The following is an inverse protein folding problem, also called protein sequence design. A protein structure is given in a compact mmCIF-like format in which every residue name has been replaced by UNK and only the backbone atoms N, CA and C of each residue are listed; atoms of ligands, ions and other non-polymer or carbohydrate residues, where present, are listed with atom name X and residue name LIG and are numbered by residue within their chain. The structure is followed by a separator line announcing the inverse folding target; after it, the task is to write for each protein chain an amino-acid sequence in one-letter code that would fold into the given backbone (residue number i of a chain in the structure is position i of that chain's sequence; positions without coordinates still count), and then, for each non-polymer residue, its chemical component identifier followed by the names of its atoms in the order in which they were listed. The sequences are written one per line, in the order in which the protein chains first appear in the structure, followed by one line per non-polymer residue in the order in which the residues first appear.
data_IF_823915846135
#
_entry.id   IF_823915846135
#
_cell.length_a   1.000
_cell.length_b   1.000
_cell.length_c   1.000
_cell.angle_alpha   90.00
_cell.angle_beta   90.00
_cell.angle_gamma   90.00
#
_symmetry.space_group_name_H-M   'P 1'
#
loop_
_entity.id
_entity.type
_entity.pdbx_description
1 polymer ?
#
# COMPACT_ATOMS: atom_id res chain seq x y z
N UNK A 1 -17.26 7.62 -9.10
CA UNK A 1 -16.32 6.81 -8.23
C UNK A 1 -15.50 5.78 -9.30
N UNK A 2 -14.39 5.64 -8.74
CA UNK A 2 -13.92 4.71 -9.25
C UNK A 2 -13.80 3.16 -9.04
N UNK A 3 -14.49 2.49 -9.21
CA UNK A 3 -14.74 1.43 -8.37
C UNK A 3 -13.65 0.27 -8.14
N UNK A 4 -12.55 0.60 -8.26
CA UNK A 4 -11.04 -0.12 -7.73
C UNK A 4 -10.69 0.48 -6.84
N UNK A 5 -11.14 1.37 -5.96
CA UNK A 5 -10.84 2.04 -5.06
C UNK A 5 -11.42 1.13 -3.51
N UNK A 6 -10.34 0.17 -3.33
CA UNK A 6 -11.32 -0.36 -2.05
C UNK A 6 -11.15 0.60 -0.62
N UNK A 7 -9.96 1.09 -0.33
CA UNK A 7 -9.76 2.02 1.08
C UNK A 7 -9.29 3.35 0.52
N UNK A 8 -9.39 4.66 1.55
CA UNK A 8 -9.04 5.78 1.47
C UNK A 8 -8.97 6.22 2.78
N UNK A 9 -7.70 7.08 3.06
CA UNK A 9 -7.12 7.99 4.38
C UNK A 9 -6.80 9.50 4.24
N UNK A 10 -6.78 9.88 5.07
CA UNK A 10 -5.82 11.18 4.98
C UNK A 10 -4.76 11.38 5.90
N UNK A 11 -3.69 11.41 5.83
CA UNK A 11 -2.44 11.09 6.86
C UNK A 11 -1.52 12.19 6.62
N UNK A 12 -1.19 13.01 7.61
CA UNK A 12 -0.09 14.35 7.58
C UNK A 12 -0.54 14.77 6.17
N UNK A 13 -1.73 15.26 6.25
CA UNK A 13 -1.90 16.54 5.04
C UNK A 13 -2.12 15.81 3.76
N UNK A 14 -1.69 14.27 3.54
CA UNK A 14 -1.98 13.67 2.13
C UNK A 14 -2.72 12.74 1.93
N UNK A 15 -3.74 12.54 0.70
CA UNK A 15 -5.14 11.65 0.77
C UNK A 15 -4.19 10.39 -0.11
N UNK A 16 -4.74 9.56 0.69
CA UNK A 16 -4.26 8.03 -0.42
C UNK A 16 -5.23 7.23 -0.03
N UNK A 17 -4.72 6.41 -1.32
CA UNK A 17 -6.14 5.38 -1.74
C UNK A 17 -5.38 4.39 -1.96
N UNK A 18 -6.30 3.18 -1.63
CA UNK A 18 -5.40 1.86 -1.97
C UNK A 18 -6.74 1.27 -2.88
N UNK A 19 -5.95 0.76 -4.17
CA UNK A 19 -7.18 0.83 -5.20
C UNK A 19 -6.60 -1.04 -6.03
N UNK A 20 -7.45 -1.71 -6.69
CA UNK A 20 -7.05 -2.83 -7.15
C UNK A 20 -6.69 -2.12 -8.71
N UNK A 21 -5.16 -2.98 -8.91
CA UNK A 21 -4.46 -2.82 -10.34
C UNK A 21 -4.11 -4.46 -10.74
N UNK A 22 -4.37 -4.59 -12.25
CA UNK A 22 -3.89 -5.79 -12.88
C UNK A 22 -2.45 -6.31 -12.08
N UNK A 23 -1.98 -5.77 -11.38
CA UNK A 23 -0.85 -5.96 -10.14
C UNK A 23 -0.82 -6.87 -8.81
N UNK A 24 -2.04 -6.51 -8.67
CA UNK A 24 -2.93 -6.73 -7.32
C UNK A 24 -3.82 -5.42 -7.03
N UNK A 25 -3.11 -5.37 -5.20
CA UNK A 25 -3.75 -4.25 -4.31
C UNK A 25 -2.38 -3.28 -4.52
N UNK A 26 -2.95 -2.15 -4.71
CA UNK A 26 -1.74 -0.63 -4.69
C UNK A 26 -2.60 0.42 -4.00
N UNK A 27 -1.72 1.05 -3.19
CA UNK A 27 -1.55 2.35 -2.83
C UNK A 27 -0.76 3.18 -3.89
N UNK A 28 -1.50 4.73 -3.79
CA UNK A 28 -1.27 6.08 -4.23
C UNK A 28 -1.40 7.35 -3.84
N UNK A 29 -0.55 8.09 -3.67
CA UNK A 29 -1.07 9.52 -2.65
C UNK A 29 -1.72 10.33 -4.29
N UNK A 30 -2.97 10.68 -3.87
CA UNK A 30 -3.50 11.62 -5.15
C UNK A 30 -3.50 12.97 -5.40
N UNK A 31 -2.57 13.78 -4.42
CA UNK A 31 -2.32 14.94 -4.98
C UNK A 31 -1.43 15.10 -5.82
N UNK A 32 -0.29 14.43 -5.56
CA UNK A 32 0.48 14.78 -6.88
C UNK A 32 0.52 14.11 -8.27
N UNK A 33 0.76 14.64 -9.52
CA UNK A 33 0.82 14.36 -10.48
C UNK A 33 2.23 14.32 -10.82
N UNK A 34 2.60 12.96 -11.23
CA UNK A 34 4.14 12.64 -11.51
C UNK A 34 3.86 11.36 -11.87
N UNK A 35 5.32 10.41 -12.08
CA UNK A 35 5.88 9.15 -12.70
C UNK A 35 5.90 7.87 -11.90
N UNK A 36 5.39 8.37 -10.15
CA UNK A 36 6.02 7.51 -9.26
C UNK A 36 4.88 7.81 -7.94
N UNK A 37 3.21 7.43 -8.58
CA UNK A 37 2.62 8.02 -7.57
C UNK A 37 1.95 6.96 -6.61
N UNK A 38 2.37 5.63 -6.85
CA UNK A 38 2.11 4.98 -6.03
C UNK A 38 2.57 3.30 -5.75
N UNK A 39 2.55 2.47 -5.09
CA UNK A 39 3.14 0.99 -5.58
C UNK A 39 2.32 0.08 -5.07
N UNK A 40 2.55 -1.31 -5.41
CA UNK A 40 2.10 -2.14 -5.10
C UNK A 40 2.32 -2.51 -3.32
N UNK A 41 0.85 -3.39 -2.47
CA UNK A 41 1.39 -3.01 -1.29
C UNK A 41 1.70 -4.78 -1.52
N UNK A 42 2.03 -5.49 -0.28
CA UNK A 42 2.94 -6.69 0.06
C UNK A 42 4.49 -6.73 -0.45
N UNK A 43 4.73 -5.45 -1.28
CA UNK A 43 6.34 -5.06 -1.70
C UNK A 43 7.35 -3.91 -1.09
N UNK A 44 6.25 -3.55 -0.39
CA UNK A 44 6.43 -1.71 -0.44
C UNK A 44 6.91 -1.51 1.39
N UNK A 45 7.50 -0.40 1.40
CA UNK A 45 7.80 -0.28 2.80
C UNK A 45 7.40 0.97 2.83
N UNK A 46 7.34 1.79 4.69
CA UNK A 46 7.87 3.31 4.70
C UNK A 46 8.98 3.26 5.46
N UNK A 47 10.08 4.38 4.76
CA UNK A 47 10.98 4.23 5.32
C UNK A 47 11.57 6.11 5.70
N UNK A 48 12.39 6.28 6.43
CA UNK A 48 13.34 7.56 6.06
C UNK A 48 14.57 7.04 5.06
N UNK A 49 14.43 7.99 3.83
CA UNK A 49 15.51 7.85 2.93
C UNK A 49 15.59 9.28 1.89
N UNK A 50 17.17 9.22 2.28
CA UNK A 50 17.48 10.19 0.73
C UNK A 50 18.05 8.96 -0.20
N UNK A 51 17.27 9.94 -1.05
CA UNK A 51 17.30 9.26 -2.65
C UNK A 51 18.67 9.71 -3.35
N UNK A 52 19.43 8.48 -3.68
CA UNK A 52 20.39 8.91 -4.37
C UNK A 52 20.34 9.23 -6.36
N UNK A 53 19.44 8.86 -6.30
CA UNK A 53 19.12 9.38 -7.94
C UNK A 53 17.74 10.39 -8.19
N UNK A 54 18.07 11.91 -8.54
CA UNK A 54 18.15 12.26 -9.78
C UNK A 54 16.52 13.43 -9.91
N UNK A 55 15.29 12.38 -8.88
CA UNK A 55 13.88 12.53 -9.14
C UNK A 55 13.35 12.64 -7.97
N UNK A 56 13.50 12.98 -6.78
CA UNK A 56 13.28 13.12 -5.59
C UNK A 56 13.14 13.78 -4.60
N UNK A 57 12.37 14.48 -3.93
CA UNK A 57 12.04 16.01 -3.11
C UNK A 57 13.12 15.70 -1.77
N UNK A 58 14.05 15.16 -2.22
CA UNK A 58 15.23 15.32 -0.95
C UNK A 58 14.94 14.16 0.17
N UNK A 59 15.81 14.09 1.05
CA UNK A 59 15.70 13.99 2.50
C UNK A 59 14.33 13.59 3.35
N UNK A 60 13.89 12.65 3.34
CA UNK A 60 12.55 12.44 4.47
C UNK A 60 11.92 11.07 4.36
N UNK A 61 10.49 10.83 4.63
CA UNK A 61 9.72 9.88 4.92
C UNK A 61 9.06 9.63 2.82
N UNK A 62 9.64 8.10 2.66
CA UNK A 62 8.74 7.50 1.63
C UNK A 62 8.01 6.39 1.95
N UNK A 63 7.20 6.21 0.90
CA UNK A 63 6.96 4.95 0.61
C UNK A 63 8.15 3.96 -0.70
N UNK A 64 8.72 3.13 -0.43
CA UNK A 64 9.78 2.78 -1.03
C UNK A 64 9.20 1.37 -1.44
N UNK A 65 9.66 1.00 -2.52
CA UNK A 65 9.19 -0.19 -3.31
C UNK A 65 10.55 -0.81 -3.07
N UNK A 66 10.55 -2.19 -2.30
CA UNK A 66 11.79 -3.26 -1.71
C UNK A 66 12.62 -2.40 -0.65
N UNK A 67 13.76 -1.83 -1.07
CA UNK A 67 14.47 -1.45 -0.13
C UNK A 67 14.75 -0.19 -0.45
N UNK A 68 15.00 0.20 -1.61
CA UNK A 68 15.35 1.54 -1.96
C UNK A 68 14.92 2.43 -3.33
N UNK A 69 13.86 1.82 -4.10
CA UNK A 69 12.93 2.03 -5.22
C UNK A 69 12.08 3.16 -4.40
N UNK A 70 12.62 4.27 -4.08
CA UNK A 70 11.60 5.52 -3.95
C UNK A 70 10.66 5.47 -4.87
N UNK A 71 9.09 6.19 -4.28
CA UNK A 71 7.45 6.08 -4.95
C UNK A 71 7.54 7.02 -4.25
N UNK A 72 6.29 6.66 -3.81
CA UNK A 72 5.56 7.58 -2.93
C UNK A 72 6.57 8.74 -1.55
N UNK A 73 6.36 10.44 -1.90
CA UNK A 73 7.37 11.15 -1.25
C UNK A 73 5.95 11.56 -0.05
N UNK A 74 6.36 11.06 0.91
CA UNK A 74 5.95 11.26 2.23
C UNK A 74 5.87 12.86 2.81
N UNK A 75 5.61 14.04 2.31
CA UNK A 75 5.94 15.81 2.62
C UNK A 75 6.05 16.12 3.56
N UNK A 76 6.46 16.62 4.41
CA UNK A 76 6.35 16.69 6.13
C UNK A 76 5.98 15.69 7.13
N UNK A 77 5.80 14.47 6.78
CA UNK A 77 5.30 13.35 7.52
C UNK A 77 6.25 12.85 8.86
N UNK A 78 5.56 13.03 10.39
CA UNK A 78 5.98 12.77 10.83
C UNK A 78 6.21 11.15 11.56
N UNK A 79 6.96 10.66 13.03
CA UNK A 79 7.33 9.34 12.48
C UNK A 79 6.14 8.77 13.16
N UNK A 80 5.17 9.60 14.16
CA UNK A 80 3.35 9.22 14.41
C UNK A 80 2.79 9.26 12.84
N UNK A 81 2.67 9.94 11.97
CA UNK A 81 1.97 9.71 10.74
C UNK A 81 2.86 8.48 9.67
N UNK A 82 4.07 8.96 9.91
CA UNK A 82 4.79 6.96 8.90
C UNK A 82 3.58 5.80 10.29
N UNK A 83 3.53 5.48 11.35
CA UNK A 83 3.34 5.00 11.89
C UNK A 83 2.05 4.47 11.40
N UNK A 84 0.75 5.53 11.43
CA UNK A 84 -0.68 5.68 11.40
C UNK A 84 -0.81 4.86 9.63
N UNK A 85 0.04 5.78 8.70
CA UNK A 85 -0.22 5.14 7.63
C UNK A 85 0.46 3.76 7.60
N UNK A 86 1.05 2.97 8.26
CA UNK A 86 1.03 1.46 8.45
C UNK A 86 0.54 0.89 9.12
N UNK A 87 -0.59 1.49 10.06
CA UNK A 87 -1.61 0.92 10.61
C UNK A 87 -2.61 0.82 9.92
N UNK A 88 -2.72 1.78 9.28
CA UNK A 88 -4.04 1.96 8.25
C UNK A 88 -4.27 1.09 7.05
N UNK A 89 -2.76 0.91 6.29
CA UNK A 89 -2.26 0.35 5.06
C UNK A 89 -1.89 -0.71 5.28
N UNK A 90 -1.30 -1.51 5.82
CA UNK A 90 -0.50 -2.28 6.43
C UNK A 90 0.54 -2.88 5.92
N UNK A 91 1.51 -1.62 6.07
CA UNK A 91 2.95 -1.72 5.06
C UNK A 91 3.93 -1.16 6.38
N UNK A 92 4.72 -1.86 6.00
CA UNK A 92 6.06 -1.64 7.38
C UNK A 92 6.52 -1.11 7.64
N UNK A 93 6.54 -0.35 8.36
CA UNK A 93 7.69 0.87 8.73
C UNK A 93 9.18 0.32 9.12
N UNK A 94 10.05 0.35 8.23
CA UNK A 94 11.69 0.22 8.22
C UNK A 94 11.96 0.93 9.18
N UNK A 95 12.60 0.59 10.68
CA UNK A 95 13.67 1.19 11.67
C UNK A 95 14.74 0.09 11.80
N UNK A 96 15.56 1.08 11.16
CA UNK A 96 16.84 0.66 11.29
C UNK A 96 17.66 -0.03 12.74
N UNK A 97 16.70 -0.02 13.86
CA UNK A 97 16.94 -0.74 14.97
C UNK A 97 15.67 -1.48 15.14
N UNK A 98 14.59 -1.89 14.39
CA UNK A 98 13.96 -3.02 14.51
C UNK A 98 13.69 -3.50 13.09
N UNK A 99 14.40 -4.43 12.67
CA UNK A 99 14.84 -5.39 11.49
C UNK A 99 13.56 -5.54 10.81
N UNK A 100 13.75 -5.88 10.15
CA UNK A 100 12.22 -6.55 8.69
C UNK A 100 11.16 -7.44 9.35
N UNK A 101 10.05 -6.50 9.33
CA UNK A 101 8.94 -7.32 9.86
C UNK A 101 8.55 -7.67 8.01
N UNK A 102 8.66 -9.30 8.28
CA UNK A 102 8.31 -9.70 6.87
C UNK A 102 6.68 -10.06 6.68
N UNK A 103 5.90 -9.99 5.74
CA UNK A 103 5.27 -10.39 5.30
C UNK A 103 3.94 -10.26 5.41
N UNK A 104 3.06 -10.04 6.69
CA UNK A 104 2.12 -10.16 7.02
C UNK A 104 0.96 -9.06 7.45
N UNK A 105 2.09 -7.37 7.41
CA UNK A 105 0.90 -6.30 7.89
C UNK A 105 0.07 -6.05 6.80
N UNK A 106 0.16 -5.79 5.65
CA UNK A 106 -1.35 -6.18 5.12
C UNK A 106 -2.29 -6.50 5.59
N UNK A 107 -2.23 -7.89 5.33
CA UNK A 107 -3.38 -8.65 6.30
C UNK A 107 -4.08 -8.47 7.35
N UNK A 108 -3.49 -7.59 8.23
CA UNK A 108 -3.48 -7.08 9.46
C UNK A 108 -3.83 -5.86 10.08
N UNK A 109 -3.86 -4.94 8.52
CA UNK A 109 -4.46 -3.35 8.75
C UNK A 109 -5.79 -3.34 7.91
N UNK A 110 -6.27 -2.15 8.17
CA UNK A 110 -7.96 -1.50 8.02
C UNK A 110 -8.22 -1.61 6.20
N UNK A 111 -6.91 -1.46 5.65
CA UNK A 111 -7.15 -1.50 4.10
C UNK A 111 -7.68 -3.07 3.69
N UNK A 112 -6.97 -3.72 4.58
CA UNK A 112 -7.21 -5.87 4.49
C UNK A 112 -8.46 -5.67 4.65
N UNK A 113 -9.50 -5.30 5.50
CA UNK A 113 -10.74 -5.35 5.88
C UNK A 113 -11.48 -4.52 5.37
N UNK A 114 -11.40 -3.24 4.47
CA UNK A 114 -11.79 -2.72 3.54
C UNK A 114 -11.60 -3.58 2.14
N UNK A 115 -10.56 -4.53 1.77
CA UNK A 115 -10.88 -5.11 0.71
C UNK A 115 -11.49 -6.60 0.97
N UNK A 116 -11.60 -7.39 1.88
CA UNK A 116 -12.66 -7.86 1.73
C UNK A 116 -14.12 -7.49 1.65
N UNK A 117 -14.53 -6.33 2.00
CA UNK A 117 -15.49 -5.55 1.82
C UNK A 117 -16.01 -5.38 0.51
N UNK A 118 -14.80 -4.76 -0.47
CA UNK A 118 -14.87 -4.73 -1.89
C UNK A 118 -14.76 -5.84 -2.18
N UNK A 119 -14.37 -7.14 -1.99
CA UNK A 119 -14.48 -8.18 -2.43
C UNK A 119 -16.18 -8.55 -2.55
N UNK A 120 -16.63 -8.15 -1.07
CA UNK A 120 -18.11 -8.98 -1.03
C UNK A 120 -18.94 -8.00 -1.73
N UNK A 121 -18.64 -6.76 -2.24
CA UNK A 121 -19.49 -5.58 -3.02
C UNK A 121 -19.22 -6.16 -4.36
N UNK A 122 -17.90 -6.48 -5.14
CA UNK A 122 -17.42 -6.58 -6.31
C UNK A 122 -16.83 -8.15 -7.07
N UNK A 123 -17.91 -9.07 -6.67
CA UNK A 123 -16.90 -10.38 -6.73
C UNK A 123 -16.56 -10.70 -8.16
N UNK A 124 -17.21 -10.22 -8.96
CA UNK A 124 -16.66 -10.38 -10.73
C UNK A 124 -15.54 -9.43 -10.75
N UNK A 125 -15.76 -8.52 -10.55
CA UNK A 125 -13.93 -7.60 -10.79
C UNK A 125 -12.92 -7.89 -9.81
N UNK A 126 -13.38 -8.13 -8.39
CA UNK A 126 -12.40 -9.25 -7.74
C UNK A 126 -11.87 -10.24 -8.31
N UNK A 127 -12.64 -11.34 -8.50
CA UNK A 127 -12.34 -12.42 -9.42
C UNK A 127 -11.71 -12.06 -10.37
N UNK A 128 -11.94 -11.25 -11.74
CA UNK A 128 -11.56 -10.94 -12.95
C UNK A 128 -9.55 -10.77 -12.37
N UNK A 129 -9.78 -9.56 -11.50
CA UNK A 129 -8.09 -9.17 -11.42
C UNK A 129 -7.26 -10.36 -10.37
N UNK A 130 -8.09 -11.37 -10.16
CA UNK A 130 -7.28 -12.35 -9.04
C UNK A 130 -6.48 -13.42 -10.15
N UNK A 131 -7.52 -13.21 -11.38
CA UNK A 131 -7.27 -14.63 -12.64
C UNK A 131 -5.91 -13.55 -13.51
N UNK A 132 -5.57 -12.44 -13.08
CA UNK A 132 -4.81 -11.62 -14.01
C UNK A 132 -3.25 -12.05 -13.61
N UNK A 133 -2.64 -12.05 -14.85
CA UNK A 133 -0.97 -13.17 -14.36
C UNK A 133 -0.05 -12.19 -13.73
N UNK A 134 -0.06 -11.47 -12.83
CA UNK A 134 0.64 -10.13 -12.48
C UNK A 134 0.55 -10.23 -11.04
N UNK A 135 -0.49 -10.62 -10.15
CA UNK A 135 -0.02 -10.28 -9.09
C UNK A 135 0.76 -10.90 -7.89
N UNK A 136 2.09 -10.57 -8.21
CA UNK A 136 3.23 -11.68 -7.63
C UNK A 136 3.52 -10.99 -5.98
N UNK A 137 2.86 -9.91 -5.62
CA UNK A 137 3.21 -9.50 -4.29
C UNK A 137 2.17 -10.01 -2.65
N UNK A 138 0.91 -10.21 -3.47
CA UNK A 138 -0.04 -10.48 -2.46
C UNK A 138 -0.67 -12.09 -3.22
N UNK A 139 -0.17 -12.93 -3.43
CA UNK A 139 -0.51 -13.97 -4.39
C UNK A 139 -2.02 -14.73 -4.33
N UNK A 140 -1.93 -14.71 -2.29
CA UNK A 140 -3.38 -15.13 -1.55
C UNK A 140 -4.48 -14.23 -1.11
N UNK A 141 -4.37 -13.09 -1.86
CA UNK A 141 -5.11 -12.07 -1.47
C UNK A 141 -6.61 -12.54 -1.95
N UNK A 142 -6.89 -13.05 -2.70
CA UNK A 142 -8.23 -13.10 -3.04
C UNK A 142 -9.16 -14.32 -2.44
N UNK A 143 -7.98 -15.52 -2.35
CA UNK A 143 -8.20 -16.53 -1.73
C UNK A 143 -8.99 -16.26 0.21
N UNK A 144 -7.63 -15.48 0.46
CA UNK A 144 -7.93 -15.00 2.10
C UNK A 144 -9.38 -14.11 2.52
N UNK A 145 -9.61 -13.08 1.16
CA UNK A 145 -10.47 -12.21 1.19
C UNK A 145 -11.63 -13.22 0.86
N UNK A 146 -12.28 -13.99 0.70
CA UNK A 146 -12.93 -14.80 0.10
C UNK A 146 -13.54 -16.02 1.23
N UNK A 147 -12.34 -16.32 2.16
CA UNK A 147 -12.10 -17.86 2.82
C UNK A 147 -12.58 -17.19 4.55
N UNK A 148 -12.34 -15.74 4.48
CA UNK A 148 -11.64 -15.28 5.59
C UNK A 148 -13.43 -14.94 6.58
N UNK A 149 -14.71 -15.68 5.91
CA UNK A 149 -15.89 -15.57 6.79
C UNK A 149 -16.15 -16.69 7.82
N UNK A 150 -15.09 -17.03 8.62
CA UNK A 150 -14.90 -18.17 9.45
C UNK A 150 -13.61 -18.48 10.48
N UNK A 151 -13.43 -17.36 11.85
CA UNK A 151 -13.38 -17.46 13.20
C UNK A 151 -14.54 -16.43 13.31
#
# INVERSE_FOLDING_TARGET
MNNRVFHSSDIGGQHFEALMTDEGPFIWECSRKGYHDGVCLGVCQIRKFEPTFGLLDGLGWYIVKYNNEARVFLNGFTDQDARKLSQEFGINVWDDNFGRHAGEPFYKGRAWDSLKAWVKAHPKMAKRHAEARHHAYLPDWYDRATTGNSE
#
